data_IF_923609465322
#
_entry.id   IF_923609465322
#
_cell.length_a   1.000
_cell.length_b   1.000
_cell.length_c   1.000
_cell.angle_alpha   90.00
_cell.angle_beta   90.00
_cell.angle_gamma   90.00
#
_symmetry.space_group_name_H-M   'P 1'
#
loop_
_entity.id
_entity.type
_entity.pdbx_description
1 polymer ?
#
# COMPACT_ATOMS: atom_id res chain seq x y z
N UNK A 1 -18.74 2.05 -0.26
CA UNK A 1 -17.89 0.77 0.05
C UNK A 1 -17.21 0.60 0.97
N UNK A 2 -18.10 0.06 1.53
CA UNK A 2 -17.55 -0.55 3.03
C UNK A 2 -16.34 -1.66 2.91
N UNK A 3 -15.29 -0.96 3.16
CA UNK A 3 -13.98 -1.47 3.64
C UNK A 3 -14.13 -2.70 4.77
N UNK A 4 -14.32 -3.43 5.00
CA UNK A 4 -14.27 -4.49 5.71
C UNK A 4 -12.94 -5.24 5.90
N UNK A 5 -12.22 -4.46 6.92
CA UNK A 5 -10.71 -4.82 6.74
C UNK A 5 -10.38 -5.87 8.20
N UNK A 6 -10.02 -6.99 7.96
CA UNK A 6 -9.89 -7.64 8.94
C UNK A 6 -8.57 -7.90 9.11
N UNK A 7 -7.72 -7.61 10.57
CA UNK A 7 -6.30 -7.76 10.74
C UNK A 7 -5.70 -8.32 11.98
N UNK A 8 -4.82 -9.21 12.26
CA UNK A 8 -4.17 -9.62 13.44
C UNK A 8 -3.24 -9.11 13.49
N UNK A 9 -3.33 -8.82 15.23
CA UNK A 9 -1.76 -7.91 15.85
C UNK A 9 -1.66 -8.69 16.90
N UNK A 10 -0.18 -9.18 17.29
CA UNK A 10 0.22 -9.57 18.24
C UNK A 10 1.20 -8.69 19.16
N UNK A 11 0.48 -8.17 20.65
CA UNK A 11 0.95 -7.63 21.75
C UNK A 11 1.78 -8.52 22.84
N UNK A 12 2.31 -7.91 23.30
CA UNK A 12 3.24 -8.55 24.30
C UNK A 12 2.91 -7.91 26.00
N UNK A 13 1.93 -8.12 26.44
CA UNK A 13 1.70 -7.55 27.49
C UNK A 13 1.53 -7.90 29.05
N UNK A 14 2.16 -7.44 30.28
CA UNK A 14 2.46 -7.63 31.71
C UNK A 14 3.66 -9.81 31.19
N UNK A 15 4.09 -9.36 30.30
CA UNK A 15 5.07 -10.43 29.57
C UNK A 15 4.51 -11.58 29.30
N UNK A 16 2.91 -12.12 28.90
CA UNK A 16 2.53 -12.87 28.11
C UNK A 16 2.41 -12.13 26.84
N UNK A 17 1.47 -13.45 26.01
CA UNK A 17 1.41 -13.00 24.48
C UNK A 17 -0.05 -12.99 24.46
N UNK A 18 -0.35 -11.90 23.83
CA UNK A 18 -1.90 -11.41 23.61
C UNK A 18 -1.72 -11.42 22.30
N UNK A 19 -3.15 -12.05 21.32
CA UNK A 19 -3.42 -11.41 20.42
C UNK A 19 -4.45 -11.13 19.73
N UNK A 20 -4.36 -10.18 19.04
CA UNK A 20 -6.14 -9.34 19.17
C UNK A 20 -6.39 -9.21 17.32
N UNK A 21 -7.51 -9.74 17.09
CA UNK A 21 -8.28 -9.55 16.01
C UNK A 21 -9.40 -8.59 15.77
N UNK A 22 -8.70 -7.92 15.04
CA UNK A 22 -9.67 -6.54 14.49
C UNK A 22 -10.54 -6.86 13.49
N UNK A 23 -11.87 -6.51 13.28
CA UNK A 23 -12.35 -6.45 12.22
C UNK A 23 -13.48 -4.63 12.28
N UNK A 24 -12.42 -4.07 11.36
CA UNK A 24 -12.98 -2.56 11.13
C UNK A 24 -14.08 -2.74 10.28
N UNK A 25 -15.65 -2.28 10.69
CA UNK A 25 -16.43 -2.05 10.27
C UNK A 25 -17.53 -0.91 10.27
N UNK A 26 -16.85 -0.11 9.61
CA UNK A 26 -18.03 1.44 9.98
C UNK A 26 -19.33 1.03 9.43
N UNK A 27 -19.78 1.04 10.85
CA UNK A 27 -21.56 0.74 10.64
C UNK A 27 -22.04 2.30 11.49
N UNK A 28 -23.05 2.16 11.24
CA UNK A 28 -24.04 4.01 11.63
C UNK A 28 -23.59 3.63 13.29
N UNK A 29 -23.36 2.64 13.87
CA UNK A 29 -23.13 3.14 15.56
C UNK A 29 -21.54 2.32 15.65
N UNK A 30 -20.96 1.13 15.55
CA UNK A 30 -20.08 0.78 15.60
C UNK A 30 -18.75 0.96 14.53
N UNK A 31 -17.15 1.33 15.28
CA UNK A 31 -16.56 1.57 14.26
C UNK A 31 -15.51 0.83 13.80
N UNK A 32 -15.33 -0.91 15.17
CA UNK A 32 -14.49 -1.65 15.03
C UNK A 32 -15.29 -2.83 16.23
N UNK A 33 -14.95 -3.95 14.79
CA UNK A 33 -15.31 -5.23 16.75
C UNK A 33 -13.78 -5.57 16.95
N UNK A 34 -13.46 -6.05 18.01
CA UNK A 34 -11.98 -6.54 18.37
C UNK A 34 -12.27 -8.07 19.34
N UNK A 35 -11.18 -8.74 19.18
CA UNK A 35 -11.48 -10.11 19.77
C UNK A 35 -9.97 -10.13 20.07
N UNK A 36 -9.61 -10.31 21.04
CA UNK A 36 -8.41 -10.33 22.40
C UNK A 36 -8.30 -11.78 22.75
N UNK A 37 -7.44 -12.84 22.40
CA UNK A 37 -7.13 -14.15 22.31
C UNK A 37 -5.99 -14.17 23.33
N UNK A 38 -5.78 -14.50 24.52
CA UNK A 38 -4.68 -14.88 25.76
C UNK A 38 -4.91 -16.19 25.87
N UNK A 39 -4.12 -16.69 25.58
CA UNK A 39 -3.91 -18.85 25.44
C UNK A 39 -5.30 -19.19 25.14
N UNK A 40 -5.76 -19.67 26.38
CA UNK A 40 -7.27 -20.12 25.93
C UNK A 40 -8.44 -19.85 25.59
N UNK A 41 -8.39 -18.41 26.46
CA UNK A 41 -9.74 -17.36 26.90
C UNK A 41 -9.15 -16.56 25.70
N UNK A 42 -10.76 -16.37 25.09
CA UNK A 42 -11.17 -15.57 24.20
C UNK A 42 -12.44 -14.25 24.63
N UNK A 43 -11.81 -12.98 24.94
CA UNK A 43 -13.04 -12.14 24.58
C UNK A 43 -13.18 -11.14 23.81
N UNK A 44 -14.63 -10.72 23.44
CA UNK A 44 -15.22 -9.82 22.26
C UNK A 44 -15.51 -8.12 22.78
N UNK A 45 -15.74 -7.76 21.97
CA UNK A 45 -15.93 -6.27 22.51
C UNK A 45 -16.34 -5.54 21.00
N UNK A 46 -17.08 -4.28 21.30
CA UNK A 46 -17.11 -3.25 20.08
C UNK A 46 -17.04 -2.10 20.89
N UNK A 47 -16.24 -1.38 19.53
CA UNK A 47 -15.60 0.14 19.84
C UNK A 47 -16.77 0.32 18.90
N UNK A 48 -17.88 1.63 20.04
CA UNK A 48 -18.97 2.79 19.52
C UNK A 48 -18.06 3.74 18.70
N UNK A 49 -19.08 4.39 17.74
CA UNK A 49 -18.52 5.61 17.60
C UNK A 49 -18.79 6.87 18.51
N UNK A 50 -19.86 7.24 18.91
CA UNK A 50 -19.64 7.83 20.26
C UNK A 50 -18.63 7.85 21.09
N UNK A 51 -17.37 6.61 21.70
CA UNK A 51 -16.57 6.46 22.13
C UNK A 51 -15.64 7.11 21.15
N UNK A 52 -15.24 6.77 20.08
CA UNK A 52 -14.10 7.21 19.28
C UNK A 52 -14.40 8.84 19.54
N UNK A 53 -15.75 9.72 19.20
CA UNK A 53 -15.50 10.65 19.34
C UNK A 53 -15.45 11.89 20.64
N UNK A 54 -15.33 10.76 22.25
CA UNK A 54 -15.47 11.86 22.54
C UNK A 54 -13.97 10.95 23.13
N UNK A 55 -12.80 9.84 22.93
CA UNK A 55 -11.57 10.37 22.98
C UNK A 55 -10.73 11.14 22.14
N UNK A 56 -11.50 11.61 20.60
CA UNK A 56 -11.13 12.33 19.87
C UNK A 56 -11.14 14.08 20.54
N UNK A 57 -12.24 14.01 20.87
CA UNK A 57 -12.32 15.55 21.89
C UNK A 57 -11.07 15.59 23.01
N UNK A 58 -11.29 14.11 23.51
CA UNK A 58 -10.10 14.29 24.48
C UNK A 58 -8.59 14.79 24.33
N UNK A 59 -8.52 14.16 23.36
CA UNK A 59 -7.21 14.62 22.29
C UNK A 59 -6.85 15.57 21.70
N UNK A 60 -8.28 16.25 21.55
CA UNK A 60 -7.90 17.82 20.89
C UNK A 60 -7.73 16.99 19.52
N UNK A 61 -8.09 15.58 18.80
CA UNK A 61 -7.58 15.30 17.16
C UNK A 61 -8.78 15.61 16.59
N UNK A 62 -9.24 15.44 15.47
CA UNK A 62 -10.31 15.07 14.54
C UNK A 62 -10.51 13.71 14.51
N UNK A 63 -11.99 13.37 14.44
CA UNK A 63 -12.25 12.11 14.31
C UNK A 63 -11.47 11.19 13.26
N UNK A 64 -11.05 11.92 12.02
CA UNK A 64 -10.64 11.19 10.79
C UNK A 64 -9.42 10.10 11.64
N UNK A 65 -8.63 12.25 11.75
CA UNK A 65 -7.19 11.67 12.25
C UNK A 65 -7.47 10.74 13.47
N UNK A 66 -8.13 10.52 14.74
CA UNK A 66 -8.32 10.24 15.45
C UNK A 66 -8.18 8.37 15.25
N UNK A 67 -9.55 8.03 14.39
CA UNK A 67 -9.77 6.94 13.50
C UNK A 67 -8.40 6.20 12.89
N UNK A 68 -7.82 7.14 11.87
CA UNK A 68 -6.49 6.80 11.18
C UNK A 68 -5.22 6.46 12.38
N UNK A 69 -5.16 7.02 13.65
CA UNK A 69 -4.35 6.78 14.67
C UNK A 69 -4.74 5.87 15.40
N UNK A 70 -5.70 5.30 15.90
CA UNK A 70 -6.33 4.23 16.62
C UNK A 70 -5.61 3.28 15.24
N UNK A 71 -5.89 2.90 13.78
CA UNK A 71 -6.44 2.19 13.21
C UNK A 71 -4.53 1.62 13.21
N UNK A 72 -3.70 2.61 12.89
CA UNK A 72 -2.49 2.68 13.10
C UNK A 72 -1.52 1.84 14.20
N UNK A 73 -2.28 2.84 15.22
CA UNK A 73 -1.41 1.70 16.82
C UNK A 73 -2.15 0.00 16.28
N UNK A 74 -3.40 0.14 16.33
CA UNK A 74 -3.37 -1.74 16.71
C UNK A 74 -2.84 -2.35 15.30
N UNK A 75 -2.83 -1.67 14.66
CA UNK A 75 -2.20 -2.69 12.77
C UNK A 75 -0.62 -3.09 13.48
N UNK A 76 0.42 -1.95 13.83
CA UNK A 76 1.44 -1.76 14.05
C UNK A 76 1.96 -1.46 14.87
N UNK A 77 2.87 -1.99 15.84
CA UNK A 77 3.61 -1.91 17.03
C UNK A 77 4.41 -0.51 16.43
N UNK A 78 3.89 0.72 17.26
CA UNK A 78 4.52 1.92 17.43
C UNK A 78 4.75 1.73 18.88
N UNK A 79 6.24 2.45 18.94
CA UNK A 79 7.33 2.69 20.82
C UNK A 79 6.20 3.83 20.98
N UNK A 80 5.90 4.71 20.47
CA UNK A 80 5.03 5.39 21.18
C UNK A 80 3.24 4.78 21.87
N UNK A 81 2.86 3.77 21.68
CA UNK A 81 1.59 3.58 22.10
C UNK A 81 1.69 2.67 23.65
N UNK A 82 1.55 2.15 24.25
CA UNK A 82 1.45 1.62 25.57
C UNK A 82 -0.05 0.75 25.46
N UNK A 83 0.33 -0.34 25.54
CA UNK A 83 -1.47 -1.78 25.31
C UNK A 83 -1.56 -1.71 27.41
N UNK A 84 -2.55 -1.94 27.51
CA UNK A 84 -2.96 -2.71 28.46
C UNK A 84 -4.07 -3.88 28.52
N UNK A 85 -4.23 -5.06 29.28
CA UNK A 85 -5.51 -6.08 29.33
C UNK A 85 -5.20 -6.10 30.86
N UNK A 86 -6.82 -6.22 30.73
CA UNK A 86 -7.22 -6.14 32.17
C UNK A 86 -8.10 -7.87 31.84
N UNK A 87 -7.98 -8.93 32.40
CA UNK A 87 -8.44 -10.10 32.08
C UNK A 87 -9.07 -10.82 33.35
N UNK A 88 -9.55 -9.73 34.06
CA UNK A 88 -10.24 -10.46 35.59
C UNK A 88 -11.85 -10.26 35.73
N UNK A 89 -12.63 -8.95 35.86
CA UNK A 89 -14.07 -8.64 36.82
C UNK A 89 -14.08 -8.21 35.88
N UNK A 90 -13.67 -7.20 34.92
CA UNK A 90 -14.21 -6.46 34.19
C UNK A 90 -13.04 -6.44 32.54
N UNK A 91 -13.31 -7.29 31.59
CA UNK A 91 -12.30 -7.53 30.78
C UNK A 91 -12.13 -6.43 30.16
N UNK A 92 -11.28 -5.59 29.84
CA UNK A 92 -11.02 -4.74 29.36
C UNK A 92 -9.46 -4.30 28.70
N UNK A 93 -9.79 -3.51 27.34
CA UNK A 93 -8.64 -3.34 26.67
C UNK A 93 -8.19 -1.76 26.27
N UNK A 94 -7.09 -1.33 26.60
CA UNK A 94 -6.39 -0.11 26.72
C UNK A 94 -5.82 0.28 25.69
N UNK A 95 -5.75 1.71 25.13
CA UNK A 95 -4.37 1.55 24.62
C UNK A 95 -4.12 3.94 24.59
N UNK A 96 -2.41 3.65 24.97
CA UNK A 96 -2.32 4.78 25.81
C UNK A 96 -1.44 5.54 24.91
N UNK A 97 -1.08 6.64 24.89
CA UNK A 97 -0.43 7.48 23.44
C UNK A 97 0.90 8.33 24.76
N UNK A 98 2.03 7.59 24.69
CA UNK A 98 3.29 8.66 24.97
C UNK A 98 3.58 9.71 24.59
N UNK A 99 3.97 10.57 24.86
CA UNK A 99 4.48 11.87 24.27
C UNK A 99 5.65 12.42 24.28
N UNK A 100 6.37 12.40 23.56
CA UNK A 100 8.06 12.74 23.11
C UNK A 100 8.17 13.44 24.28
N UNK A 101 9.73 13.78 24.94
CA UNK A 101 10.00 14.11 26.12
C UNK A 101 9.29 14.02 27.58
N UNK A 102 8.21 13.29 27.79
CA UNK A 102 7.59 13.51 28.94
C UNK A 102 7.20 11.74 29.40
N UNK A 103 6.86 11.60 30.51
CA UNK A 103 6.66 10.26 30.97
C UNK A 103 5.05 10.61 31.10
N UNK A 104 4.66 11.31 31.20
CA UNK A 104 3.09 11.44 30.97
C UNK A 104 2.58 10.34 29.74
N UNK A 105 1.49 9.59 30.57
CA UNK A 105 0.79 8.82 29.08
C UNK A 105 -0.62 8.99 29.47
N UNK A 106 -1.09 9.33 28.01
CA UNK A 106 -2.58 10.16 28.05
C UNK A 106 -3.35 8.52 27.60
N UNK A 107 -4.49 8.27 28.21
CA UNK A 107 -5.47 7.19 27.99
C UNK A 107 -6.09 7.65 26.10
N UNK A 108 -6.13 7.03 25.40
CA UNK A 108 -6.12 7.27 23.83
C UNK A 108 -7.41 6.30 23.55
N UNK A 109 -7.31 5.77 24.33
CA UNK A 109 -9.08 4.82 24.07
C UNK A 109 -8.75 3.12 25.07
N UNK A 110 -10.19 3.07 25.43
CA UNK A 110 -10.77 1.85 25.90
C UNK A 110 -12.06 1.21 25.55
N UNK A 111 -11.72 -0.14 25.14
CA UNK A 111 -12.84 -1.26 24.80
C UNK A 111 -12.60 -2.07 26.34
N UNK A 112 -14.79 -2.25 26.27
CA UNK A 112 -15.01 -2.87 27.68
C UNK A 112 -14.87 -4.31 26.51
N UNK A 113 -14.75 -5.29 27.10
CA UNK A 113 -14.71 -7.22 26.65
C UNK A 113 -15.63 -7.52 27.55
N UNK A 114 -16.31 -8.68 26.89
CA UNK A 114 -17.22 -9.75 26.91
C UNK A 114 -16.10 -11.18 27.14
N UNK A 115 -16.27 -11.75 28.23
CA UNK A 115 -15.39 -13.02 28.06
C UNK A 115 -16.66 -14.02 27.12
N UNK A 116 -15.72 -14.56 25.84
CA UNK A 116 -16.55 -15.23 25.41
C UNK A 116 -16.71 -17.16 26.47
N UNK A 117 -18.50 -17.34 26.03
CA UNK A 117 -18.75 -18.64 27.00
C UNK A 117 -18.03 -19.70 26.28
N UNK A 118 -17.97 -20.17 25.35
CA UNK A 118 -17.21 -21.29 24.53
C UNK A 118 -15.48 -20.27 24.52
N UNK A 119 -14.22 -21.38 24.54
CA UNK A 119 -13.03 -20.50 24.17
C UNK A 119 -13.41 -21.38 23.08
N UNK A 120 -12.99 -20.04 21.98
CA UNK A 120 -12.53 -20.36 20.41
C UNK A 120 -11.36 -21.08 20.33
N UNK A 121 -11.30 -22.06 19.50
CA UNK A 121 -9.80 -22.83 19.72
C UNK A 121 -9.04 -21.63 18.96
N UNK A 122 -7.28 -21.63 19.08
CA UNK A 122 -6.19 -20.75 18.94
C UNK A 122 -6.88 -21.17 16.85
N UNK A 123 -7.32 -22.55 16.89
CA UNK A 123 -7.03 -23.38 15.60
C UNK A 123 -7.99 -21.90 14.47
N UNK A 124 -9.24 -21.73 14.89
CA UNK A 124 -9.72 -21.11 14.11
C UNK A 124 -9.09 -19.57 13.91
N UNK A 125 -8.61 -18.95 14.91
CA UNK A 125 -7.43 -17.90 14.33
C UNK A 125 -5.85 -18.61 13.13
N UNK A 126 -5.78 -19.33 13.78
CA UNK A 126 -4.36 -20.06 13.03
C UNK A 126 -5.38 -20.42 11.47
N UNK A 127 -6.50 -20.82 11.28
CA UNK A 127 -7.13 -21.30 10.02
C UNK A 127 -7.35 -19.82 9.12
N UNK A 128 -8.01 -19.25 9.64
CA UNK A 128 -8.13 -17.71 9.02
C UNK A 128 -6.48 -16.79 9.14
N UNK A 129 -5.59 -17.28 9.40
CA UNK A 129 -3.60 -16.69 9.25
C UNK A 129 -3.67 -17.49 8.31
N UNK A 130 -3.86 -18.74 7.80
CA UNK A 130 -3.62 -19.98 7.04
C UNK A 130 -3.96 -19.71 5.75
N UNK A 131 -5.58 -19.23 5.70
CA UNK A 131 -5.80 -18.80 4.36
C UNK A 131 -5.35 -17.39 3.79
N UNK A 132 -5.64 -16.32 5.13
CA UNK A 132 -4.85 -14.94 4.32
C UNK A 132 -3.90 -15.39 3.70
N UNK A 133 -2.36 -16.51 4.61
CA UNK A 133 -1.40 -16.51 3.63
C UNK A 133 -1.63 -16.63 2.26
N UNK A 134 -2.10 -17.81 2.45
CA UNK A 134 -2.30 -18.42 0.88
C UNK A 134 -2.75 -17.71 0.25
N UNK A 135 -3.82 -17.19 0.38
CA UNK A 135 -4.39 -15.37 -0.39
C UNK A 135 -3.15 -14.52 -0.81
N UNK A 136 -2.85 -14.05 0.38
CA UNK A 136 -1.42 -12.98 -0.05
C UNK A 136 -0.37 -13.96 -0.77
N UNK A 137 -0.21 -15.05 -1.07
CA UNK A 137 0.86 -15.77 -1.69
C UNK A 137 0.43 -16.11 -2.63
N UNK A 138 -0.58 -16.67 -3.12
CA UNK A 138 -1.34 -16.46 -4.62
C UNK A 138 -1.53 -15.06 -5.15
N UNK A 139 -1.90 -13.88 -4.50
CA UNK A 139 -1.25 -12.72 -4.73
C UNK A 139 -0.02 -11.93 -5.40
N UNK A 140 0.92 -12.65 -4.59
CA UNK A 140 2.39 -12.06 -4.67
C UNK A 140 2.87 -12.87 -6.27
N UNK A 141 2.24 -14.17 -6.40
CA UNK A 141 3.23 -14.97 -7.36
C UNK A 141 2.08 -14.64 -8.72
N UNK A 142 0.99 -14.07 -8.54
CA UNK A 142 0.77 -13.63 -10.37
C UNK A 142 0.95 -12.11 -9.93
N UNK A 143 1.13 -11.49 -9.03
CA UNK A 143 2.02 -10.25 -9.11
C UNK A 143 3.17 -9.91 -9.71
N UNK A 144 4.16 -11.30 -9.49
CA UNK A 144 5.45 -11.46 -10.05
C UNK A 144 5.33 -12.04 -11.22
N UNK A 145 4.40 -12.65 -11.71
CA UNK A 145 4.13 -13.40 -13.04
C UNK A 145 3.54 -12.26 -14.19
N UNK A 146 3.00 -10.89 -13.61
CA UNK A 146 2.50 -9.90 -14.30
C UNK A 146 3.84 -8.98 -14.69
N UNK A 147 4.61 -8.59 -13.26
CA UNK A 147 5.69 -8.06 -13.80
C UNK A 147 6.92 -8.89 -14.28
N UNK A 148 6.83 -10.22 -14.73
CA UNK A 148 8.24 -10.90 -15.34
C UNK A 148 7.10 -10.33 -17.07
N UNK A 149 6.24 -10.39 -17.16
CA UNK A 149 5.73 -10.70 -18.77
C UNK A 149 5.85 -8.76 -18.99
N UNK A 150 5.27 -8.20 -18.12
CA UNK A 150 5.72 -6.74 -18.55
C UNK A 150 7.19 -5.97 -18.88
N UNK A 151 8.10 -6.65 -18.17
CA UNK A 151 9.51 -6.75 -18.13
C UNK A 151 10.33 -7.09 -19.79
N UNK A 152 9.54 -8.44 -19.68
CA UNK A 152 9.42 -8.90 -20.92
C UNK A 152 9.08 -8.43 -22.56
N UNK A 153 7.98 -7.48 -22.32
CA UNK A 153 7.15 -6.94 -23.63
C UNK A 153 8.20 -5.60 -23.26
N UNK A 154 8.07 -4.90 -22.29
CA UNK A 154 9.07 -3.36 -22.33
C UNK A 154 10.36 -3.71 -23.62
N UNK A 155 11.60 -4.97 -23.04
CA UNK A 155 12.28 -5.12 -23.52
C UNK A 155 12.36 -5.59 -25.04
N UNK A 156 11.45 -6.21 -25.61
CA UNK A 156 10.66 -6.18 -27.08
C UNK A 156 10.37 -5.01 -27.82
N UNK A 157 9.59 -4.09 -26.92
CA UNK A 157 9.30 -3.24 -27.17
C UNK A 157 10.31 -1.89 -27.43
N UNK A 158 11.49 -2.19 -26.59
CA UNK A 158 12.87 -1.53 -26.77
C UNK A 158 13.87 -1.98 -27.62
N UNK A 159 13.25 -3.33 -28.27
CA UNK A 159 14.57 -3.72 -29.32
C UNK A 159 13.73 -2.88 -30.46
N UNK A 160 12.98 -3.25 -30.60
CA UNK A 160 11.59 -2.96 -31.65
C UNK A 160 11.87 -1.15 -32.18
N UNK A 161 12.04 -0.96 -31.13
CA UNK A 161 12.57 1.13 -30.93
C UNK A 161 13.82 1.17 -31.59
N UNK A 162 14.76 0.42 -31.37
CA UNK A 162 16.34 0.38 -31.36
C UNK A 162 16.35 -0.03 -33.14
N UNK A 163 15.29 -0.97 -33.54
CA UNK A 163 15.31 -1.32 -34.70
C UNK A 163 14.86 -0.01 -35.34
N UNK A 164 13.32 0.56 -35.33
CA UNK A 164 12.79 1.20 -36.09
C UNK A 164 13.74 2.82 -36.39
N UNK A 165 14.78 3.16 -35.31
CA UNK A 165 15.60 3.74 -35.21
C UNK A 165 16.70 4.24 -36.38
N UNK A 166 17.78 2.50 -36.40
CA UNK A 166 18.38 1.83 -37.11
C UNK A 166 17.90 2.72 -38.65
N UNK A 167 16.72 1.86 -38.80
CA UNK A 167 16.00 1.92 -40.31
C UNK A 167 15.51 3.48 -40.67
N UNK A 168 15.02 4.14 -39.59
CA UNK A 168 15.37 5.25 -40.03
C UNK A 168 16.12 6.09 -40.37
N UNK A 169 17.40 5.78 -39.81
CA UNK A 169 18.86 6.55 -39.97
C UNK A 169 18.96 6.06 -41.34
N UNK A 170 19.10 5.02 -41.92
CA UNK A 170 19.58 4.58 -43.15
C UNK A 170 18.45 4.99 -44.12
N UNK A 171 17.43 5.32 -43.72
CA UNK A 171 16.29 5.67 -44.81
C UNK A 171 16.66 6.99 -45.05
N UNK A 172 16.86 8.03 -44.01
CA UNK A 172 17.71 9.69 -43.89
C UNK A 172 18.67 9.72 -44.74
N UNK A 173 19.94 8.85 -44.34
CA UNK A 173 21.20 8.69 -44.96
C UNK A 173 20.93 8.51 -46.59
N UNK A 174 20.07 7.48 -46.99
CA UNK A 174 19.98 7.03 -48.69
C UNK A 174 19.21 8.32 -49.21
N UNK A 175 17.77 9.07 -48.68
CA UNK A 175 17.25 10.44 -49.10
C UNK A 175 18.14 11.42 -49.19
N UNK A 176 19.01 11.83 -48.26
CA UNK A 176 20.25 12.29 -48.06
C UNK A 176 20.58 12.42 -49.76
N UNK A 177 21.61 10.85 -49.42
CA UNK A 177 22.46 10.86 -50.88
C UNK A 177 22.46 11.33 -51.87
N UNK A 178 20.87 10.64 -52.32
CA UNK A 178 20.00 10.98 -53.74
C UNK A 178 19.78 12.61 -54.32
N UNK A 179 19.35 13.07 -52.66
CA UNK A 179 19.15 14.16 -53.08
C UNK A 179 19.74 15.36 -53.23
N UNK A 180 21.73 15.02 -52.74
CA UNK A 180 22.98 15.47 -53.27
C UNK A 180 23.33 15.32 -54.64
N UNK A 181 23.14 13.98 -55.27
CA UNK A 181 23.41 13.79 -56.47
C UNK A 181 22.40 14.26 -57.11
N UNK A 182 21.39 14.35 -56.98
CA UNK A 182 20.12 15.58 -58.04
C UNK A 182 20.64 17.07 -57.78
N UNK A 183 21.04 17.38 -56.80
CA UNK A 183 21.51 18.90 -56.27
C UNK A 183 22.93 18.71 -56.99
N UNK A 184 24.13 18.00 -57.58
CA UNK A 184 25.18 18.30 -57.91
C UNK A 184 24.81 18.13 -59.72
N UNK A 185 24.01 17.32 -59.82
CA UNK A 185 23.64 17.22 -61.61
C UNK A 185 22.89 18.62 -61.90
N UNK A 186 22.28 19.21 -61.09
CA UNK A 186 21.22 20.52 -61.52
C UNK A 186 22.67 22.08 -61.51
N UNK A 187 23.67 21.71 -60.47
CA UNK A 187 24.71 22.32 -60.28
C UNK A 187 25.23 22.44 -61.50
N UNK A 188 25.88 21.20 -61.83
CA UNK A 188 26.68 21.05 -62.98
C UNK A 188 25.82 21.41 -64.26
N UNK A 189 24.93 21.49 -64.40
CA UNK A 189 24.06 22.31 -65.97
C UNK A 189 23.81 23.63 -66.10
N UNK A 190 23.47 23.96 -64.63
CA UNK A 190 23.44 26.04 -64.61
C UNK A 190 24.58 26.19 -64.97
N UNK A 191 25.95 25.54 -64.70
CA UNK A 191 27.33 25.80 -65.03
C UNK A 191 27.47 25.93 -66.10
N UNK A 192 27.26 24.87 -66.71
CA UNK A 192 27.60 24.42 -68.33
C UNK A 192 26.71 25.31 -69.19
N UNK A 193 25.54 25.64 -68.50
CA UNK A 193 24.28 27.08 -68.84
C UNK A 193 24.86 28.30 -68.92
N UNK A 194 25.92 28.68 -67.98
CA UNK A 194 26.44 30.11 -67.59
C UNK A 194 27.44 30.01 -68.10
N UNK A 195 28.67 29.29 -68.80
CA UNK A 195 29.68 29.12 -69.30
C UNK A 195 29.16 29.27 -71.15
N UNK A 196 28.36 28.59 -71.77
CA UNK A 196 27.93 28.70 -72.74
C UNK A 196 27.30 29.84 -73.03
N UNK A 197 26.59 30.70 -72.48
CA UNK A 197 26.20 32.13 -72.37
C UNK A 197 27.17 33.21 -72.34
N UNK A 198 28.54 32.62 -71.45
CA UNK A 198 29.71 33.81 -71.76
C UNK A 198 30.45 33.44 -73.00
N UNK A 199 30.78 32.28 -73.41
CA UNK A 199 31.23 32.37 -74.79
C UNK A 199 30.46 32.74 -75.73
N UNK A 200 29.30 32.87 -75.57
CA UNK A 200 28.23 33.77 -77.09
C UNK A 200 28.22 35.27 -76.66
N UNK A 201 28.97 35.63 -75.87
CA UNK A 201 29.04 36.90 -75.33
C UNK A 201 30.69 37.70 -76.16
#
# INVERSE_FOLDING_TARGET
MECEDTFISRFEIKGEKVYIKILWKHNEDDLFHIQVLENTSSWYGNYSLESAKHYAELVEETLEIYEKNVRQCLRNRSSDYLFDFVSSVEPSFCWKRRYEGSTAVLEHGKVNLLRDKLPEPKNRLIDFLLDKNMELTQIIKKSRETCGNLSSELEKCKKELEAFADTKISLESTLYSKFLLLLNAKKKRIQLLEDLLKENE
#
